data_IF_165557874306
#
_entry.id   IF_165557874306
#
_cell.length_a   1.000
_cell.length_b   1.000
_cell.length_c   1.000
_cell.angle_alpha   90.00
_cell.angle_beta   90.00
_cell.angle_gamma   90.00
#
_symmetry.space_group_name_H-M   'P 1'
#
loop_
_entity.id
_entity.type
_entity.pdbx_description
1 polymer ?
#
# COMPACT_ATOMS: atom_id res chain seq x y z
N UNK A 1 -13.83 7.37 20.98
CA UNK A 1 -13.10 6.18 21.58
C UNK A 1 -14.04 4.66 20.99
N UNK A 2 -13.25 3.97 20.09
CA UNK A 2 -14.20 2.65 19.67
C UNK A 2 -14.32 1.57 20.97
N UNK A 3 -15.11 1.96 21.98
CA UNK A 3 -14.80 1.42 23.23
C UNK A 3 -15.23 0.20 23.28
N UNK A 4 -15.88 -0.58 21.99
CA UNK A 4 -16.87 -1.44 22.32
C UNK A 4 -16.53 -2.95 21.55
N UNK A 5 -15.51 -2.52 20.40
CA UNK A 5 -14.63 -3.76 19.94
C UNK A 5 -13.42 -4.35 20.87
N UNK A 6 -12.91 -5.57 20.94
CA UNK A 6 -12.06 -5.33 21.52
C UNK A 6 -10.79 -5.37 20.56
N UNK A 7 -9.52 -5.23 21.27
CA UNK A 7 -8.21 -5.39 20.17
C UNK A 7 -8.48 -6.21 19.31
N UNK A 8 -8.58 -7.46 19.29
CA UNK A 8 -8.17 -8.75 18.51
C UNK A 8 -9.15 -8.03 17.40
N UNK A 9 -10.63 -7.45 17.52
CA UNK A 9 -11.50 -7.64 16.84
C UNK A 9 -11.17 -6.30 15.58
N UNK A 10 -10.74 -5.12 16.67
CA UNK A 10 -10.37 -3.82 15.79
C UNK A 10 -9.38 -4.20 14.13
N UNK A 11 -8.39 -5.08 15.37
CA UNK A 11 -7.20 -5.39 13.75
C UNK A 11 -7.62 -6.10 13.15
N UNK A 12 -8.40 -7.40 12.86
CA UNK A 12 -9.26 -8.08 12.68
C UNK A 12 -9.99 -7.78 11.01
N UNK A 13 -10.57 -6.55 11.87
CA UNK A 13 -11.48 -5.96 10.64
C UNK A 13 -11.09 -4.48 10.19
N UNK A 14 -9.07 -4.44 10.81
CA UNK A 14 -8.98 -3.09 9.91
C UNK A 14 -9.97 -1.56 10.38
N UNK A 15 -10.47 -1.72 11.71
CA UNK A 15 -11.11 -0.76 12.35
C UNK A 15 -10.28 0.14 12.71
N UNK A 16 -9.69 1.38 12.15
CA UNK A 16 -8.87 2.09 12.79
C UNK A 16 -9.99 3.88 12.83
N UNK A 17 -9.50 4.04 14.05
CA UNK A 17 -9.90 5.29 13.67
C UNK A 17 -8.78 6.75 13.39
N UNK A 18 -9.55 7.41 12.19
CA UNK A 18 -9.42 8.00 11.83
C UNK A 18 -8.59 9.45 12.19
N UNK A 19 -7.38 9.92 12.58
CA UNK A 19 -7.02 11.01 13.45
C UNK A 19 -7.73 12.38 12.45
N UNK A 20 -8.47 13.38 13.52
CA UNK A 20 -8.71 14.48 12.14
C UNK A 20 -7.78 15.15 11.98
N UNK A 21 -6.83 14.85 12.20
CA UNK A 21 -5.72 15.86 11.05
C UNK A 21 -5.62 15.41 9.81
N UNK A 22 -5.59 13.72 9.81
CA UNK A 22 -5.87 13.04 8.36
C UNK A 22 -6.98 13.42 7.75
N UNK A 23 -7.87 13.64 8.12
CA UNK A 23 -9.57 14.23 7.59
C UNK A 23 -9.31 15.56 6.73
N UNK A 24 -8.97 16.66 7.85
CA UNK A 24 -8.67 17.61 7.29
C UNK A 24 -7.81 17.52 6.47
N UNK A 25 -6.66 16.75 6.00
CA UNK A 25 -6.15 17.03 4.83
C UNK A 25 -7.11 16.45 3.35
N UNK A 26 -7.95 15.40 3.72
CA UNK A 26 -8.76 15.10 2.89
C UNK A 26 -9.43 15.85 2.20
N UNK A 27 -10.19 17.30 3.48
CA UNK A 27 -11.15 17.95 2.75
C UNK A 27 -10.07 18.82 2.15
N UNK A 28 -8.72 19.31 2.26
CA UNK A 28 -8.33 20.34 1.76
C UNK A 28 -7.56 19.65 0.25
N UNK A 29 -7.67 18.13 0.34
CA UNK A 29 -7.54 17.84 -1.16
C UNK A 29 -8.60 18.16 -1.86
N UNK A 30 -10.08 18.03 -1.36
CA UNK A 30 -11.44 18.28 -1.76
C UNK A 30 -11.56 19.60 -2.34
N UNK A 31 -11.36 20.49 -1.22
CA UNK A 31 -11.35 22.20 -1.75
C UNK A 31 -10.45 22.35 -2.24
N UNK A 32 -9.38 21.72 -2.87
CA UNK A 32 -8.35 22.43 -3.74
C UNK A 32 -8.68 21.89 -5.32
N UNK A 33 -9.70 20.82 -5.26
CA UNK A 33 -9.58 20.79 -6.53
C UNK A 33 -11.37 20.29 -7.36
N UNK A 34 -12.25 20.61 -5.91
CA UNK A 34 -13.49 20.76 -6.52
C UNK A 34 -14.41 21.54 -5.82
N UNK A 35 -14.96 22.17 -7.01
CA UNK A 35 -15.63 23.94 -7.04
C UNK A 35 -16.32 24.17 -5.82
N UNK A 36 -17.00 23.45 -5.41
CA UNK A 36 -18.86 23.37 -5.05
C UNK A 36 -18.90 22.06 -3.90
N UNK A 37 -18.47 22.18 -3.01
CA UNK A 37 -18.53 20.51 -2.13
C UNK A 37 -20.18 20.22 -1.58
N UNK A 38 -21.17 21.49 -1.80
CA UNK A 38 -22.46 21.70 -1.34
C UNK A 38 -23.53 21.07 -2.76
N UNK A 39 -22.40 20.93 -3.64
CA UNK A 39 -23.37 20.24 -5.07
C UNK A 39 -23.30 18.88 -5.05
N UNK A 40 -22.70 17.93 -4.05
CA UNK A 40 -22.18 16.97 -3.83
C UNK A 40 -22.89 15.95 -3.00
N UNK A 41 -23.43 14.91 -2.92
CA UNK A 41 -23.88 13.79 -1.82
C UNK A 41 -22.33 12.98 -1.25
N UNK A 42 -22.06 13.29 -0.10
CA UNK A 42 -20.59 12.14 0.39
C UNK A 42 -20.97 11.11 0.86
N UNK A 43 -20.80 9.99 0.49
CA UNK A 43 -20.98 8.73 0.81
C UNK A 43 -19.36 8.06 1.85
N UNK A 44 -19.25 7.72 2.81
CA UNK A 44 -18.21 6.72 3.42
C UNK A 44 -19.00 5.53 3.42
N UNK A 45 -19.15 4.36 2.75
CA UNK A 45 -19.44 3.35 2.77
C UNK A 45 -18.69 2.10 3.90
N UNK A 46 -18.16 2.53 4.66
CA UNK A 46 -17.30 1.92 6.37
C UNK A 46 -17.31 3.30 7.29
N UNK A 47 -18.14 3.92 7.42
CA UNK A 47 -18.01 4.72 8.25
C UNK A 47 -17.20 5.04 9.51
N UNK A 48 -18.17 3.55 10.10
CA UNK A 48 -17.29 3.12 11.70
C UNK A 48 -18.48 4.34 12.30
N UNK A 49 -17.81 5.49 13.07
CA UNK A 49 -18.32 6.34 13.98
C UNK A 49 -18.61 7.72 13.02
N UNK A 50 -17.95 7.66 12.08
CA UNK A 50 -18.49 9.05 10.93
C UNK A 50 -17.39 9.49 11.04
N UNK A 51 -16.09 9.60 11.50
CA UNK A 51 -14.70 10.27 11.33
C UNK A 51 -14.74 11.31 10.24
N UNK A 52 -15.34 10.87 9.34
CA UNK A 52 -15.20 12.13 7.96
C UNK A 52 -15.97 13.56 8.06
N UNK A 53 -17.18 12.75 9.03
CA UNK A 53 -18.42 14.06 8.79
C UNK A 53 -18.47 15.14 9.29
N UNK A 54 -17.37 16.10 9.36
CA UNK A 54 -16.96 17.52 10.25
C UNK A 54 -17.09 18.68 10.15
N UNK A 55 -18.01 18.41 8.74
CA UNK A 55 -18.18 20.14 7.67
C UNK A 55 -19.72 19.53 8.11
N UNK A 56 -20.67 20.71 7.56
CA UNK A 56 -21.66 20.85 7.38
C UNK A 56 -22.30 20.55 5.66
N UNK A 57 -22.46 18.89 5.38
CA UNK A 57 -22.79 18.85 4.36
C UNK A 57 -23.50 17.28 3.93
N UNK A 58 -24.13 17.06 2.88
CA UNK A 58 -24.74 15.66 2.54
C UNK A 58 -24.18 14.47 2.92
N UNK A 59 -24.26 13.91 3.96
CA UNK A 59 -23.16 12.63 4.13
C UNK A 59 -24.55 11.39 4.13
N UNK A 60 -23.91 10.36 3.83
CA UNK A 60 -24.45 8.78 3.73
C UNK A 60 -22.89 8.33 4.33
N UNK A 61 -23.69 7.98 5.80
CA UNK A 61 -22.79 6.77 6.57
C UNK A 61 -23.00 5.33 6.48
N UNK A 62 -22.39 4.47 5.76
CA UNK A 62 -22.62 3.10 5.92
C UNK A 62 -21.80 1.90 6.73
N UNK A 63 -22.00 0.87 7.48
CA UNK A 63 -21.09 0.13 8.31
C UNK A 63 -21.84 -0.81 8.67
N UNK A 64 -21.35 -2.36 8.48
CA UNK A 64 -22.14 -3.25 9.41
C UNK A 64 -22.34 -3.43 10.72
N UNK A 65 -21.21 -2.26 11.44
CA UNK A 65 -21.58 -2.44 12.83
C UNK A 65 -22.48 -1.30 13.31
N UNK A 66 -23.26 -1.92 13.68
CA UNK A 66 -24.54 -1.06 14.19
C UNK A 66 -24.38 0.05 15.72
N UNK A 67 -23.59 -1.08 16.39
CA UNK A 67 -22.77 -0.04 17.50
C UNK A 67 -22.10 1.10 17.11
N UNK A 68 -21.35 0.86 16.02
CA UNK A 68 -20.48 2.09 15.66
C UNK A 68 -21.31 3.45 15.05
N UNK A 69 -22.37 2.71 14.27
CA UNK A 69 -23.34 3.74 13.69
C UNK A 69 -24.68 4.78 14.51
N UNK A 70 -24.32 4.26 15.61
CA UNK A 70 -25.45 4.44 16.82
C UNK A 70 -24.73 6.09 17.31
N UNK A 71 -23.57 6.36 16.86
CA UNK A 71 -22.55 7.30 17.21
C UNK A 71 -22.35 8.62 16.18
N UNK A 72 -22.90 7.80 15.35
CA UNK A 72 -22.81 8.92 13.91
C UNK A 72 -23.76 10.19 14.17
N UNK A 73 -23.61 11.34 14.33
CA UNK A 73 -24.59 12.39 14.24
C UNK A 73 -24.67 13.11 13.09
N UNK A 74 -24.11 13.19 11.68
CA UNK A 74 -24.15 14.13 11.08
C UNK A 74 -24.17 13.63 9.25
N UNK A 75 -25.29 12.68 9.35
CA UNK A 75 -25.26 11.78 8.40
C UNK A 75 -25.97 11.10 8.38
N UNK A 76 -26.49 10.41 6.99
CA UNK A 76 -28.19 9.66 6.85
C UNK A 76 -26.98 8.30 7.33
N UNK A 77 -27.74 7.35 7.82
CA UNK A 77 -27.10 6.25 8.45
C UNK A 77 -27.54 5.08 7.80
N UNK A 78 -26.83 3.83 7.17
CA UNK A 78 -27.53 2.64 7.01
C UNK A 78 -26.47 2.03 7.05
N UNK A 79 -27.64 0.79 8.03
CA UNK A 79 -26.76 -0.17 8.28
C UNK A 79 -26.91 -1.19 7.57
N UNK A 80 -25.42 -1.85 6.81
CA UNK A 80 -25.71 -2.59 5.73
C UNK A 80 -23.92 -2.96 5.46
N UNK A 81 -24.32 -4.17 4.86
CA UNK A 81 -22.35 -4.11 4.36
C UNK A 81 -22.53 -4.08 3.18
N UNK A 82 -21.61 -3.28 2.13
CA UNK A 82 -21.41 -2.19 1.40
C UNK A 82 -21.03 -3.03 0.04
N UNK A 83 -20.33 -4.17 0.59
CA UNK A 83 -19.70 -4.95 -0.69
C UNK A 83 -21.10 -6.02 -1.22
N UNK A 84 -22.14 -5.96 -0.77
CA UNK A 84 -23.22 -6.95 -0.87
C UNK A 84 -24.31 -5.99 -1.51
N UNK A 85 -24.98 -6.53 -3.34
CA UNK A 85 -25.85 -6.42 -3.85
C UNK A 85 -25.39 -4.78 -3.99
N UNK A 86 -24.30 -4.54 -4.59
CA UNK A 86 -23.55 -3.53 -4.62
C UNK A 86 -24.45 -2.31 -5.91
N UNK A 87 -25.39 -1.41 -5.40
CA UNK A 87 -25.70 -0.44 -6.38
C UNK A 87 -26.49 0.75 -5.93
N UNK A 88 -26.55 1.96 -6.71
CA UNK A 88 -26.86 3.33 -6.05
C UNK A 88 -28.03 3.53 -5.56
N UNK A 89 -28.98 2.70 -5.66
CA UNK A 89 -30.44 2.88 -5.05
C UNK A 89 -30.09 2.34 -3.64
N UNK A 90 -29.10 1.04 -3.37
CA UNK A 90 -29.06 0.81 -1.80
C UNK A 90 -28.85 1.98 -0.97
N UNK A 91 -27.83 2.79 -1.14
CA UNK A 91 -27.35 4.03 -0.31
C UNK A 91 -28.50 5.04 -0.73
N UNK A 92 -29.64 4.89 -1.52
CA UNK A 92 -30.77 6.18 -1.40
C UNK A 92 -30.23 6.97 -2.39
N UNK A 93 -29.18 6.82 -3.49
CA UNK A 93 -28.73 7.27 -4.32
C UNK A 93 -29.17 7.24 -5.85
N UNK A 94 -29.85 8.18 -6.45
CA UNK A 94 -30.34 8.48 -8.02
C UNK A 94 -29.32 8.39 -8.27
N UNK A 95 -29.74 7.98 -9.68
CA UNK A 95 -28.27 8.02 -11.26
C UNK A 95 -27.68 9.10 -11.15
N UNK A 96 -28.55 10.38 -11.19
CA UNK A 96 -28.08 11.76 -11.36
C UNK A 96 -27.49 12.64 -10.33
N UNK A 97 -27.48 11.96 -9.07
CA UNK A 97 -27.04 12.45 -8.41
C UNK A 97 -25.64 13.04 -8.09
N UNK A 98 -24.58 14.00 -7.96
CA UNK A 98 -23.44 13.87 -7.79
C UNK A 98 -22.94 13.29 -6.80
N UNK A 99 -22.09 12.58 -6.53
CA UNK A 99 -21.51 11.53 -5.93
C UNK A 99 -19.67 11.52 -5.51
N UNK A 100 -19.58 11.96 -4.20
CA UNK A 100 -17.96 11.84 -3.79
C UNK A 100 -18.19 10.50 -2.87
N UNK A 101 -17.26 10.12 -3.08
CA UNK A 101 -16.87 9.01 -2.28
C UNK A 101 -15.40 9.78 -1.34
N UNK A 102 -15.94 9.26 0.42
CA UNK A 102 -14.60 9.48 1.38
C UNK A 102 -14.51 8.81 2.51
N UNK A 103 -13.07 8.13 2.90
CA UNK A 103 -13.03 7.21 4.30
C UNK A 103 -12.32 6.68 4.14
N UNK A 104 -12.01 5.62 5.06
CA UNK A 104 -10.82 5.10 5.49
C UNK A 104 -11.51 3.29 5.44
N UNK A 105 -11.77 2.78 4.12
CA UNK A 105 -12.09 1.75 3.70
C UNK A 105 -11.32 0.79 4.87
N UNK A 106 -11.97 -0.54 5.31
CA UNK A 106 -10.85 -1.37 5.88
C UNK A 106 -9.98 -2.66 4.88
N UNK A 107 -8.83 -2.23 5.53
CA UNK A 107 -7.67 -3.13 4.81
C UNK A 107 -7.39 -4.12 5.37
N UNK A 108 -7.41 -5.28 4.76
CA UNK A 108 -6.83 -6.43 5.47
C UNK A 108 -6.18 -7.54 4.55
N UNK A 109 -5.58 -7.89 4.41
CA UNK A 109 -4.76 -9.38 3.54
C UNK A 109 -5.20 -10.09 4.08
N UNK A 110 -6.03 -11.26 3.54
CA UNK A 110 -6.23 -12.49 3.71
C UNK A 110 -5.16 -13.37 4.34
N UNK A 111 -3.87 -12.99 3.89
CA UNK A 111 -3.08 -14.06 3.81
C UNK A 111 -2.15 -13.97 5.15
N UNK A 112 -2.73 -12.94 6.14
CA UNK A 112 -2.00 -12.80 7.15
C UNK A 112 -2.12 -14.04 7.86
N UNK A 113 -1.07 -14.96 8.32
CA UNK A 113 -0.74 -16.54 8.69
C UNK A 113 -1.76 -16.45 10.51
N UNK A 114 -2.23 -15.21 10.75
CA UNK A 114 -2.96 -15.33 11.66
C UNK A 114 -4.98 -15.51 11.42
N UNK A 115 -4.99 -17.02 12.13
CA UNK A 115 -6.49 -16.88 12.17
C UNK A 115 -7.07 -16.77 10.73
N UNK A 116 -7.10 -18.35 9.98
CA UNK A 116 -7.54 -17.94 8.86
C UNK A 116 -9.29 -18.48 9.09
N UNK A 117 -9.60 -18.90 10.47
CA UNK A 117 -10.90 -19.86 11.06
C UNK A 117 -11.90 -18.82 11.48
N UNK A 118 -11.24 -17.68 11.64
CA UNK A 118 -12.30 -16.74 12.23
C UNK A 118 -12.63 -15.37 10.51
N UNK A 119 -12.05 -15.50 9.76
CA UNK A 119 -12.00 -14.71 8.52
C UNK A 119 -13.06 -15.37 7.20
N UNK A 120 -13.59 -16.55 7.72
CA UNK A 120 -14.59 -17.32 6.37
C UNK A 120 -15.95 -16.64 6.46
N UNK A 121 -16.52 -16.33 7.85
CA UNK A 121 -17.74 -15.58 8.33
C UNK A 121 -17.68 -13.64 7.55
N UNK A 122 -16.92 -13.38 7.98
CA UNK A 122 -17.42 -11.74 7.98
C UNK A 122 -16.84 -11.31 6.94
N UNK A 123 -16.79 -11.87 5.97
CA UNK A 123 -16.39 -10.95 4.22
C UNK A 123 -17.28 -11.74 3.30
N UNK A 124 -18.90 -11.67 3.59
CA UNK A 124 -19.35 -11.88 2.24
C UNK A 124 -19.31 -10.84 0.92
N UNK A 125 -19.46 -11.03 0.24
CA UNK A 125 -19.07 -9.73 -0.71
C UNK A 125 -19.56 -10.64 -2.04
N UNK A 126 -19.87 -9.23 -3.00
CA UNK A 126 -19.97 -9.68 -4.09
C UNK A 126 -18.88 -10.99 -5.01
N UNK A 127 -19.22 -11.19 -6.15
CA UNK A 127 -18.22 -12.35 -6.49
C UNK A 127 -17.25 -11.64 -7.26
N UNK A 128 -17.92 -10.74 -8.35
CA UNK A 128 -17.16 -9.34 -9.17
C UNK A 128 -16.30 -8.80 -8.30
N UNK A 129 -16.49 -8.17 -6.91
CA UNK A 129 -15.51 -7.17 -6.08
C UNK A 129 -14.35 -8.16 -5.34
N UNK A 130 -14.98 -9.08 -4.95
CA UNK A 130 -14.35 -10.10 -4.11
C UNK A 130 -12.77 -10.04 -4.66
N UNK A 131 -11.44 -9.94 -3.39
CA UNK A 131 -10.46 -9.67 -4.07
C UNK A 131 -9.61 -10.31 -2.41
N UNK A 132 -8.87 -10.79 -2.54
CA UNK A 132 -7.67 -10.96 -0.90
C UNK A 132 -7.25 -10.06 0.36
N UNK A 133 -7.33 -8.52 -0.44
CA UNK A 133 -7.33 -7.69 0.52
C UNK A 133 -8.75 -7.23 0.31
N UNK A 134 -9.19 -6.88 1.31
CA UNK A 134 -10.58 -6.00 2.33
C UNK A 134 -10.94 -5.04 0.70
N UNK A 135 -9.82 -3.95 1.18
CA UNK A 135 -9.85 -2.45 0.94
C UNK A 135 -9.91 -2.77 -0.93
N UNK A 136 -9.27 -3.70 -1.43
CA UNK A 136 -9.19 -3.81 -3.09
C UNK A 136 -10.79 -3.48 -3.26
N UNK A 137 -11.59 -4.37 -2.91
CA UNK A 137 -13.21 -4.83 -2.76
C UNK A 137 -13.77 -3.35 -2.65
N UNK A 138 -13.85 -3.18 -1.58
CA UNK A 138 -13.83 -1.48 -1.70
C UNK A 138 -13.77 -0.43 -3.12
N UNK A 139 -12.59 -0.24 -3.31
CA UNK A 139 -12.23 0.11 -4.31
C UNK A 139 -12.66 -0.59 -5.27
N UNK A 140 -12.91 -1.49 -5.93
CA UNK A 140 -13.82 -2.84 -7.17
C UNK A 140 -15.55 -1.43 -7.03
N UNK A 141 -15.91 -1.37 -5.49
CA UNK A 141 -17.20 -1.57 -5.33
C UNK A 141 -17.34 0.21 -5.82
N UNK A 142 -16.46 1.05 -5.56
CA UNK A 142 -16.80 2.66 -6.29
C UNK A 142 -17.02 2.55 -7.55
N UNK A 143 -16.40 1.83 -8.33
CA UNK A 143 -16.45 2.16 -9.79
C UNK A 143 -17.90 1.91 -10.16
N UNK A 144 -18.53 0.53 -9.56
CA UNK A 144 -20.07 0.46 -9.88
C UNK A 144 -21.16 1.46 -9.44
N UNK A 145 -20.72 2.49 -8.01
CA UNK A 145 -21.64 3.81 -7.74
C UNK A 145 -20.72 4.78 -8.82
N UNK A 146 -20.17 4.96 -9.28
CA UNK A 146 -19.95 5.64 -10.25
C UNK A 146 -19.54 7.32 -9.64
N UNK A 147 -19.20 7.59 -8.34
CA UNK A 147 -18.47 8.67 -8.38
C UNK A 147 -17.64 9.59 -9.31
N UNK A 148 -18.17 11.04 -9.14
CA UNK A 148 -17.24 12.00 -10.16
C UNK A 148 -15.71 11.91 -9.13
N UNK A 149 -15.63 12.02 -8.10
CA UNK A 149 -14.86 11.85 -7.13
C UNK A 149 -14.82 10.95 -6.00
N UNK A 150 -13.38 10.63 -5.81
CA UNK A 150 -12.72 9.74 -4.65
C UNK A 150 -11.68 10.42 -3.54
N UNK A 151 -11.98 10.20 -2.88
CA UNK A 151 -10.99 11.03 -1.66
C UNK A 151 -11.07 10.25 -0.50
N UNK A 152 -10.25 9.03 -0.64
CA UNK A 152 -10.15 7.54 0.33
C UNK A 152 -8.33 7.69 1.05
N UNK A 153 -8.61 6.93 2.04
CA UNK A 153 -7.28 6.61 2.69
C UNK A 153 -6.72 5.14 1.97
N UNK A 154 -5.94 4.66 1.33
CA UNK A 154 -5.34 3.36 1.47
C UNK A 154 -4.13 2.85 1.03
N UNK A 155 -3.98 1.65 1.66
CA UNK A 155 -2.37 1.58 1.74
C UNK A 155 -1.83 1.50 0.17
N UNK A 156 -0.58 2.17 0.32
CA UNK A 156 0.27 2.66 -0.97
C UNK A 156 0.37 1.37 -2.38
N UNK A 157 0.77 0.56 -1.33
CA UNK A 157 0.79 -0.94 -2.16
C UNK A 157 -0.07 -1.43 -3.16
N UNK A 158 -1.25 -0.83 -2.85
CA UNK A 158 -2.27 -0.91 -4.33
C UNK A 158 -1.80 -0.30 -5.47
N UNK A 159 -1.34 0.75 -5.34
CA UNK A 159 -0.63 1.17 -6.29
C UNK A 159 0.72 0.68 -6.75
N UNK A 160 1.71 1.18 -5.91
CA UNK A 160 2.57 0.84 -6.69
C UNK A 160 3.45 -0.30 -6.64
N UNK A 161 2.53 -1.48 -6.67
CA UNK A 161 2.90 -3.08 -6.79
C UNK A 161 1.85 -3.47 -7.85
N UNK A 162 2.74 -3.70 -8.93
CA UNK A 162 1.88 -4.11 -10.21
C UNK A 162 0.51 -4.93 -9.86
N UNK A 163 1.17 -5.95 -9.66
CA UNK A 163 -0.17 -7.18 -9.07
C UNK A 163 -1.36 -6.51 -8.15
N UNK A 164 -0.95 -6.01 -7.50
CA UNK A 164 -2.47 -5.14 -6.70
C UNK A 164 -2.74 -4.44 -7.51
N UNK A 165 -2.21 -3.56 -7.88
CA UNK A 165 -3.05 -2.73 -9.23
C UNK A 165 -3.60 -3.10 -10.35
N UNK A 166 -3.26 -4.38 -10.83
CA UNK A 166 -4.21 -5.00 -11.84
C UNK A 166 -5.52 -5.78 -10.88
N UNK A 167 -5.38 -5.64 -9.84
CA UNK A 167 -6.58 -6.26 -8.99
C UNK A 167 -7.35 -5.45 -8.68
N UNK A 168 -7.17 -3.73 -8.73
CA UNK A 168 -8.00 -2.79 -8.73
C UNK A 168 -9.49 -2.90 -10.07
N UNK A 169 -8.99 -3.89 -11.11
CA UNK A 169 -10.12 -4.06 -12.27
C UNK A 169 -10.60 -2.96 -13.03
N UNK A 170 -11.60 -2.49 -12.96
CA UNK A 170 -12.63 -1.79 -13.50
C UNK A 170 -12.07 -0.24 -12.98
N UNK A 171 -11.65 -0.40 -11.48
CA UNK A 171 -11.76 0.44 -11.27
C UNK A 171 -10.48 1.67 -11.75
N UNK A 172 -9.14 1.00 -11.78
CA UNK A 172 -8.22 1.49 -12.74
C UNK A 172 -8.31 2.10 -14.10
N UNK A 173 -9.28 1.44 -15.07
CA UNK A 173 -9.72 1.80 -16.07
C UNK A 173 -10.85 3.39 -16.25
N UNK A 174 -11.55 4.09 -15.08
CA UNK A 174 -12.21 4.13 -15.14
C UNK A 174 -11.91 5.54 -13.48
N UNK A 175 -10.85 5.46 -13.53
CA UNK A 175 -10.71 6.71 -12.54
C UNK A 175 -9.07 6.76 -12.55
N UNK A 176 -8.63 8.08 -12.22
CA UNK A 176 -7.07 8.51 -12.31
C UNK A 176 -7.09 9.06 -10.72
N UNK A 177 -5.45 8.77 -10.19
CA UNK A 177 -5.57 9.17 -9.24
C UNK A 177 -4.45 10.41 -9.59
N UNK A 178 -5.30 12.06 -9.10
CA UNK A 178 -5.14 13.05 -9.73
C UNK A 178 -4.16 14.23 -8.76
N UNK A 179 -3.99 13.72 -7.33
CA UNK A 179 -3.75 14.08 -6.12
C UNK A 179 -3.52 12.88 -5.20
N UNK A 180 -2.56 13.17 -4.19
CA UNK A 180 -2.66 12.16 -3.43
C UNK A 180 -0.89 12.61 -2.22
N UNK A 181 -1.82 12.07 -0.89
CA UNK A 181 -0.50 12.66 0.30
C UNK A 181 -0.39 11.36 0.84
N UNK A 182 0.90 10.84 1.07
CA UNK A 182 1.85 9.65 1.57
C UNK A 182 2.22 10.12 3.02
N UNK A 183 1.30 9.35 4.25
CA UNK A 183 1.30 9.35 5.70
C UNK A 183 1.86 7.59 5.82
N UNK A 184 2.17 7.64 7.34
CA UNK A 184 2.71 6.42 7.69
C UNK A 184 2.09 5.78 8.59
N UNK A 185 1.80 4.69 8.47
CA UNK A 185 1.08 3.50 9.13
C UNK A 185 1.00 3.63 10.37
N UNK A 186 2.30 4.01 11.31
CA UNK A 186 2.90 4.79 12.36
C UNK A 186 1.37 5.26 13.43
N UNK A 187 0.63 6.40 12.60
CA UNK A 187 -0.25 7.06 12.91
C UNK A 187 -1.37 6.11 13.03
N UNK A 188 -2.16 5.02 12.96
CA UNK A 188 -2.86 4.28 13.32
C UNK A 188 -2.60 3.27 14.23
N UNK A 189 -1.10 2.64 13.97
CA UNK A 189 -0.60 1.45 14.60
C UNK A 189 1.16 1.75 15.42
N UNK A 190 1.11 2.79 16.21
CA UNK A 190 2.36 3.19 16.65
C UNK A 190 3.04 2.43 17.39
N UNK A 191 2.51 1.14 17.89
CA UNK A 191 3.28 -0.25 18.52
C UNK A 191 3.90 -1.12 17.56
N UNK A 192 3.61 -0.71 16.07
CA UNK A 192 4.21 -1.96 15.11
C UNK A 192 5.52 -1.92 15.09
N UNK A 193 6.00 -2.83 14.88
CA UNK A 193 7.45 -3.09 14.58
C UNK A 193 8.25 -2.99 13.43
N UNK A 194 7.09 -2.37 12.15
CA UNK A 194 7.29 -1.79 11.03
C UNK A 194 6.11 -1.04 10.46
N UNK A 195 6.30 -0.14 10.23
CA UNK A 195 5.65 0.84 9.16
C UNK A 195 6.08 0.99 7.63
N UNK A 196 4.30 1.02 7.00
CA UNK A 196 4.33 0.87 5.70
C UNK A 196 3.32 2.37 5.28
N UNK A 197 3.34 3.12 4.08
CA UNK A 197 2.81 4.23 3.49
C UNK A 197 0.96 3.71 3.20
N UNK A 198 0.40 4.52 3.68
CA UNK A 198 -0.72 4.57 3.27
C UNK A 198 -0.51 6.39 2.71
N UNK A 199 -1.70 6.00 1.27
CA UNK A 199 -1.59 7.57 0.81
C UNK A 199 -3.23 7.96 0.69
N UNK A 200 -3.80 9.21 0.96
CA UNK A 200 -4.81 10.08 1.02
C UNK A 200 -4.73 9.95 -0.62
N UNK A 201 -5.45 9.58 -1.57
CA UNK A 201 -5.97 9.51 -2.97
C UNK A 201 -6.73 10.06 -3.42
N UNK A 202 -6.36 11.03 -4.02
CA UNK A 202 -7.47 11.76 -4.60
C UNK A 202 -7.81 11.12 -5.98
N UNK A 203 -8.94 10.66 -6.60
CA UNK A 203 -9.03 10.57 -7.84
C UNK A 203 -9.80 10.55 -8.09
N UNK A 204 -10.35 11.22 -9.45
CA UNK A 204 -11.10 11.71 -10.59
C UNK A 204 -11.75 10.77 -11.10
N UNK A 205 -13.14 10.63 -11.75
CA UNK A 205 -13.58 9.90 -12.77
C UNK A 205 -13.13 10.08 -14.42
N UNK A 206 -12.41 9.23 -15.14
CA UNK A 206 -11.72 9.72 -16.49
C UNK A 206 -12.06 8.50 -17.24
N UNK A 207 -12.01 8.84 -18.52
CA UNK A 207 -12.62 7.93 -19.38
C UNK A 207 -11.22 6.81 -19.64
N UNK A 208 -9.80 7.47 -19.79
CA UNK A 208 -9.09 6.65 -20.12
C UNK A 208 -8.45 5.91 -18.79
N UNK A 209 -8.99 6.14 -17.62
CA UNK A 209 -8.40 5.82 -16.20
C UNK A 209 -6.49 5.71 -15.95
N UNK A 210 -6.34 4.71 -15.35
CA UNK A 210 -4.81 4.81 -15.05
C UNK A 210 -4.17 3.30 -15.72
N UNK A 211 -3.21 3.31 -16.53
CA UNK A 211 -2.36 2.16 -16.54
C UNK A 211 -0.86 2.09 -15.29
N UNK A 212 0.09 1.10 -15.38
CA UNK A 212 0.88 0.79 -14.54
C UNK A 212 1.97 1.98 -14.90
N UNK A 213 2.25 2.41 -16.13
CA UNK A 213 2.85 3.25 -16.50
C UNK A 213 2.66 4.69 -15.99
N UNK A 214 1.42 5.08 -16.17
CA UNK A 214 1.14 6.37 -15.27
C UNK A 214 1.60 6.45 -14.10
N UNK A 215 1.29 5.34 -13.80
CA UNK A 215 1.55 5.32 -11.02
C UNK A 215 3.13 5.27 -11.61
N UNK A 216 4.31 4.66 -12.85
CA UNK A 216 5.72 4.97 -12.31
C UNK A 216 5.42 6.18 -12.67
N UNK A 217 5.33 7.06 -13.32
CA UNK A 217 5.79 8.38 -13.64
C UNK A 217 5.01 9.15 -12.72
N UNK A 218 3.91 8.83 -11.78
CA UNK A 218 2.96 9.73 -10.85
C UNK A 218 4.34 10.42 -10.25
N UNK A 219 4.34 11.45 -9.73
CA UNK A 219 5.29 11.91 -8.35
C UNK A 219 4.09 12.58 -7.01
N UNK A 220 4.81 11.07 -6.39
CA UNK A 220 3.86 11.09 -5.03
C UNK A 220 4.50 11.65 -4.15
N UNK A 221 3.97 12.54 -2.80
CA UNK A 221 3.84 13.12 -2.44
C UNK A 221 3.77 12.91 -0.48
N UNK A 222 4.72 13.28 0.13
CA UNK A 222 4.68 12.93 1.65
C UNK A 222 4.01 13.85 2.44
N UNK A 223 3.48 13.65 4.03
CA UNK A 223 3.16 14.70 4.93
C UNK A 223 3.93 15.50 5.04
N UNK A 224 5.54 15.16 4.92
CA UNK A 224 6.51 15.55 5.20
C UNK A 224 7.51 16.48 4.39
N UNK A 225 6.79 16.85 2.96
CA UNK A 225 7.59 17.48 2.00
C UNK A 225 8.09 16.69 0.83
N UNK A 226 8.50 14.85 1.42
CA UNK A 226 9.40 14.48 0.51
C UNK A 226 8.33 14.25 -1.01
N UNK A 227 9.25 13.88 -2.43
CA UNK A 227 8.61 14.05 -3.40
C UNK A 227 9.62 12.29 -3.81
N UNK A 228 8.83 11.36 -4.34
CA UNK A 228 9.52 10.40 -5.18
C UNK A 228 8.83 10.01 -6.49
N UNK A 229 9.08 9.48 -7.27
CA UNK A 229 8.48 8.74 -8.44
C UNK A 229 9.31 7.08 -8.42
N UNK A 230 8.59 6.50 -8.82
CA UNK A 230 8.88 4.82 -8.92
C UNK A 230 9.36 4.67 -10.24
N UNK A 231 9.86 5.04 -11.28
CA UNK A 231 10.42 4.97 -12.76
C UNK A 231 11.72 5.01 -12.08
N UNK A 232 11.91 6.24 -11.08
CA UNK A 232 13.29 6.77 -10.57
C UNK A 232 14.33 5.48 -10.18
N UNK A 233 13.58 4.48 -9.63
CA UNK A 233 14.40 3.10 -9.08
C UNK A 233 14.39 1.98 -10.21
N UNK A 234 15.73 1.47 -10.28
CA UNK A 234 15.83 0.12 -10.72
C UNK A 234 15.65 -0.97 -9.84
N UNK A 235 14.89 -1.91 -10.16
CA UNK A 235 14.35 -3.20 -8.99
C UNK A 235 15.52 -4.11 -9.29
N UNK A 236 16.06 -4.50 -8.21
CA UNK A 236 16.99 -5.82 -8.19
C UNK A 236 16.38 -7.19 -8.71
N UNK A 237 14.89 -6.95 -8.73
CA UNK A 237 14.36 -8.16 -9.35
C UNK A 237 14.45 -8.26 -10.35
N UNK A 238 15.37 -7.07 -11.80
CA UNK A 238 15.68 -7.52 -13.14
C UNK A 238 16.90 -7.97 -13.14
N UNK A 239 17.23 -8.38 -12.06
CA UNK A 239 18.85 -9.17 -11.68
C UNK A 239 19.30 -10.36 -10.98
N UNK A 240 18.11 -10.33 -10.02
CA UNK A 240 17.72 -11.57 -9.50
C UNK A 240 16.30 -12.37 -9.16
N UNK A 241 15.90 -13.58 -9.43
CA UNK A 241 14.84 -14.21 -8.76
C UNK A 241 14.35 -13.90 -7.40
N UNK A 242 13.21 -13.38 -7.62
CA UNK A 242 12.29 -12.73 -5.94
C UNK A 242 11.92 -14.27 -5.51
N UNK A 243 11.65 -15.48 -6.06
CA UNK A 243 10.74 -16.66 -5.42
C UNK A 243 11.70 -17.68 -5.48
N UNK A 244 11.57 -18.67 -5.13
CA UNK A 244 12.35 -20.06 -5.07
C UNK A 244 11.99 -20.78 -6.20
N UNK A 245 12.61 -21.60 -7.10
CA UNK A 245 12.33 -22.32 -8.32
C UNK A 245 12.73 -23.79 -8.36
N UNK A 246 11.50 -24.60 -6.99
CA UNK A 246 12.08 -25.81 -7.23
C UNK A 246 12.39 -26.60 -8.17
N UNK A 247 11.89 -26.09 -9.17
CA UNK A 247 12.32 -27.29 -10.58
C UNK A 247 13.76 -26.86 -11.10
N UNK A 248 15.05 -25.65 -10.56
CA UNK A 248 15.89 -25.96 -10.57
C UNK A 248 17.26 -26.72 -10.16
N UNK A 249 17.81 -27.13 -11.32
CA UNK A 249 18.47 -28.75 -10.99
C UNK A 249 19.75 -28.25 -10.57
N UNK A 250 20.61 -27.37 -10.98
CA UNK A 250 21.58 -27.03 -10.87
C UNK A 250 22.13 -26.90 -9.34
N UNK A 251 23.66 -26.78 -8.92
CA UNK A 251 24.19 -27.04 -7.70
C UNK A 251 24.45 -25.73 -7.13
N UNK A 252 23.46 -25.07 -5.71
CA UNK A 252 23.43 -23.75 -5.42
C UNK A 252 25.32 -23.52 -4.61
N UNK A 253 25.82 -22.69 -4.79
CA UNK A 253 26.56 -22.11 -3.90
C UNK A 253 26.10 -21.69 -2.44
N UNK A 254 25.04 -21.24 -2.73
CA UNK A 254 24.23 -20.56 -1.20
C UNK A 254 22.82 -20.58 -1.63
N UNK A 255 22.08 -20.46 -0.06
CA UNK A 255 20.76 -19.67 -0.17
C UNK A 255 20.21 -18.82 0.50
N UNK A 256 19.28 -17.83 -0.05
CA UNK A 256 18.68 -17.18 0.15
C UNK A 256 17.27 -17.01 0.74
N UNK A 257 17.10 -16.36 1.52
CA UNK A 257 15.45 -16.14 2.02
C UNK A 257 14.23 -15.79 0.85
N UNK A 258 13.30 -16.07 0.33
CA UNK A 258 12.29 -15.37 -0.38
C UNK A 258 12.47 -13.95 -0.31
N UNK A 259 12.52 -13.09 -1.58
CA UNK A 259 12.09 -11.40 -1.30
C UNK A 259 11.05 -10.77 -1.42
N UNK A 260 10.91 -10.45 -1.19
CA UNK A 260 8.85 -9.06 -1.15
C UNK A 260 9.57 -7.90 -1.26
N UNK A 261 9.16 -7.25 -0.41
CA UNK A 261 9.59 -5.65 -0.35
C UNK A 261 10.46 -5.82 0.60
N UNK A 262 11.31 -4.11 0.66
CA UNK A 262 11.81 -3.23 1.68
C UNK A 262 11.16 -4.23 3.13
N UNK A 263 10.13 -3.91 3.26
CA UNK A 263 9.60 -4.22 4.68
C UNK A 263 10.04 -5.61 5.33
N UNK A 264 9.61 -6.73 4.29
CA UNK A 264 9.55 -8.08 4.28
C UNK A 264 11.22 -8.44 4.47
N UNK A 265 12.23 -7.61 4.41
CA UNK A 265 13.84 -7.57 4.11
C UNK A 265 14.08 -7.53 5.28
N UNK A 266 13.99 -6.45 5.93
CA UNK A 266 13.48 -5.59 7.30
C UNK A 266 13.32 -6.86 8.39
N UNK A 267 12.67 -7.63 8.51
CA UNK A 267 12.28 -8.77 9.24
C UNK A 267 12.98 -10.20 8.81
N UNK A 268 12.87 -10.67 7.64
CA UNK A 268 13.38 -12.17 7.41
C UNK A 268 14.68 -11.76 7.69
N UNK A 269 15.82 -13.39 7.41
CA UNK A 269 16.81 -13.38 7.28
C UNK A 269 17.26 -13.59 5.96
N UNK A 270 18.56 -13.35 5.44
CA UNK A 270 18.96 -13.22 3.88
C UNK A 270 19.67 -14.53 3.53
N UNK A 271 20.94 -14.46 4.20
CA UNK A 271 21.35 -16.29 3.37
C UNK A 271 20.99 -17.05 4.53
N UNK A 272 20.49 -18.16 4.43
CA UNK A 272 20.64 -19.30 4.82
C UNK A 272 21.30 -20.18 5.01
N UNK A 273 21.65 -21.11 6.07
CA UNK A 273 22.78 -21.97 6.33
C UNK A 273 22.13 -23.50 5.65
N UNK A 274 20.64 -23.28 5.28
CA UNK A 274 20.05 -24.66 4.91
C UNK A 274 18.87 -24.16 3.91
N UNK A 275 19.15 -25.04 2.83
CA UNK A 275 17.87 -25.18 2.08
C UNK A 275 16.50 -25.47 2.90
N UNK A 276 15.39 -24.52 2.24
CA UNK A 276 13.84 -25.15 2.61
C UNK A 276 12.94 -24.48 1.69
N UNK A 277 11.53 -24.82 1.54
CA UNK A 277 10.27 -24.43 0.49
C UNK A 277 10.66 -23.40 0.05
N UNK A 278 11.30 -22.12 0.89
CA UNK A 278 11.13 -20.76 1.25
C UNK A 278 12.57 -20.11 0.96
N UNK A 279 13.06 -21.13 0.29
CA UNK A 279 14.82 -20.69 -0.35
C UNK A 279 15.18 -20.89 -1.31
N UNK A 280 15.82 -19.77 -1.78
CA UNK A 280 15.97 -18.94 -3.47
C UNK A 280 17.54 -20.04 -3.79
N UNK A 281 18.03 -20.37 -4.78
CA UNK A 281 19.19 -20.97 -4.69
C UNK A 281 20.09 -19.78 -5.05
N UNK A 282 21.22 -19.77 -4.70
CA UNK A 282 22.08 -18.64 -5.53
C UNK A 282 22.96 -19.65 -6.09
N UNK A 283 23.84 -18.57 -7.16
CA UNK A 283 24.55 -19.39 -7.84
C UNK A 283 25.85 -18.20 -8.53
N UNK A 284 27.07 -18.38 -8.70
CA UNK A 284 28.22 -18.14 -8.77
C UNK A 284 27.74 -16.15 -9.34
N UNK A 285 27.52 -16.78 -11.06
CA UNK A 285 26.72 -15.50 -11.68
C UNK A 285 25.70 -14.50 -11.29
N UNK A 286 25.29 -14.52 -9.89
CA UNK A 286 24.29 -13.94 -9.50
C UNK A 286 24.46 -13.56 -7.55
N UNK A 287 25.50 -14.26 -7.35
CA UNK A 287 26.04 -14.13 -6.05
C UNK A 287 26.25 -12.69 -5.84
N UNK A 288 26.61 -11.52 -6.15
CA UNK A 288 27.01 -10.66 -5.70
C UNK A 288 25.74 -9.61 -5.93
N UNK A 289 24.61 -10.04 -6.58
CA UNK A 289 23.17 -8.88 -6.63
C UNK A 289 22.50 -9.91 -4.94
N UNK A 290 23.04 -10.75 -4.69
CA UNK A 290 22.38 -11.47 -3.06
C UNK A 290 23.55 -10.90 -2.09
N UNK A 291 24.49 -10.87 -2.26
CA UNK A 291 25.30 -10.21 -1.24
C UNK A 291 24.79 -8.56 -0.95
N UNK A 292 24.68 -8.09 -2.42
CA UNK A 292 24.11 -6.61 -2.24
C UNK A 292 22.96 -6.35 -1.59
N UNK A 293 21.75 -7.21 -1.69
CA UNK A 293 20.51 -7.02 -0.89
C UNK A 293 20.76 -7.63 0.64
N UNK A 294 21.78 -8.20 1.01
CA UNK A 294 22.32 -8.27 2.47
C UNK A 294 22.61 -7.30 2.90
N UNK A 295 23.75 -6.55 2.41
CA UNK A 295 24.08 -5.08 2.66
C UNK A 295 22.71 -4.29 2.47
N UNK A 296 22.16 -4.29 1.67
CA UNK A 296 20.74 -3.26 1.16
C UNK A 296 19.98 -3.60 2.91
N UNK A 297 19.83 -4.64 3.29
CA UNK A 297 19.54 -4.51 4.64
C UNK A 297 20.06 -4.17 5.82
N UNK A 298 21.04 -4.02 5.90
CA UNK A 298 21.84 -3.61 6.74
C UNK A 298 21.85 -2.10 7.03
N UNK A 299 21.91 -1.41 5.80
CA UNK A 299 21.73 -0.08 5.50
C UNK A 299 20.21 0.60 5.61
N UNK A 300 19.18 -0.34 5.67
CA UNK A 300 17.94 0.20 5.04
C UNK A 300 16.93 0.61 6.58
N UNK A 301 18.14 0.96 7.34
CA UNK A 301 17.62 2.04 8.99
C UNK A 301 17.77 3.48 8.44
N UNK A 302 18.50 3.84 7.18
CA UNK A 302 19.06 5.24 6.58
C UNK A 302 17.29 5.33 5.67
N UNK A 303 16.84 4.48 5.18
CA UNK A 303 15.33 4.03 4.01
C UNK A 303 13.89 4.70 5.01
N UNK A 304 13.61 5.92 4.54
CA UNK A 304 12.21 6.28 4.87
C UNK A 304 11.03 5.55 5.08
N UNK A 305 9.79 5.25 5.42
CA UNK A 305 9.22 4.92 5.57
C UNK A 305 8.06 4.41 4.30
N UNK A 306 8.32 5.28 3.14
CA UNK A 306 7.26 5.33 2.16
C UNK A 306 8.24 4.70 1.01
N UNK A 307 9.67 3.91 2.01
CA UNK A 307 9.86 2.76 0.56
C UNK A 307 9.57 1.52 1.14
N UNK A 308 8.91 1.39 2.02
CA UNK A 308 8.74 -0.04 3.03
C UNK A 308 7.67 -0.45 1.94
N UNK A 309 7.11 -0.57 1.08
CA UNK A 309 6.49 -1.59 0.33
C UNK A 309 7.12 -1.44 -0.97
N UNK A 310 7.85 -0.81 -1.47
CA UNK A 310 8.68 -1.21 -2.69
C UNK A 310 9.79 -2.40 -2.48
N UNK A 311 9.88 -2.44 -4.28
CA UNK A 311 10.93 -3.76 -4.25
C UNK A 311 12.42 -3.47 -3.88
N UNK A 312 13.31 -3.81 -3.55
CA UNK A 312 14.51 -3.16 -3.34
C UNK A 312 15.58 -2.95 -4.45
N UNK A 313 15.57 -1.58 -4.46
CA UNK A 313 16.11 -1.15 -5.56
C UNK A 313 17.97 -0.53 -5.65
N UNK A 314 18.33 -0.27 -6.96
CA UNK A 314 20.01 -0.54 -7.04
C UNK A 314 20.01 0.64 -7.83
N UNK A 315 20.91 1.58 -7.95
CA UNK A 315 21.87 2.38 -8.64
C UNK A 315 22.73 1.46 -9.53
N UNK A 316 22.44 0.30 -10.64
CA UNK A 316 23.35 -0.90 -11.24
C UNK A 316 24.57 -0.25 -11.55
N UNK A 317 24.31 0.56 -12.13
CA UNK A 317 25.44 1.00 -12.98
C UNK A 317 26.87 1.86 -11.72
N UNK A 318 26.68 1.94 -10.45
CA UNK A 318 27.45 2.21 -9.41
C UNK A 318 27.71 1.03 -8.80
N UNK A 319 26.49 0.41 -8.81
CA UNK A 319 26.92 -1.31 -7.95
C UNK A 319 27.98 -1.88 -8.51
N UNK A 320 28.51 -1.76 -10.23
CA UNK A 320 29.31 -2.86 -11.32
C UNK A 320 30.63 -1.69 -10.44
N UNK A 321 30.52 -0.82 -10.21
CA UNK A 321 32.21 -0.35 -10.30
C UNK A 321 32.72 -0.70 -8.25
N UNK A 322 31.68 -1.53 -7.65
CA UNK A 322 32.56 -1.50 -6.35
C UNK A 322 32.14 -3.27 -6.54
N UNK A 323 31.55 -4.13 -7.16
CA UNK A 323 30.67 -5.26 -7.10
C UNK A 323 31.78 -6.12 -6.51
N UNK A 324 32.95 -5.81 -6.39
CA UNK A 324 34.45 -6.67 -5.64
C UNK A 324 34.30 -7.33 -4.50
N UNK A 325 34.24 -5.72 -4.33
CA UNK A 325 34.25 -5.47 -2.68
C UNK A 325 32.98 -5.88 -1.90
N UNK A 326 31.97 -6.33 -2.86
CA UNK A 326 30.70 -7.60 -2.11
C UNK A 326 31.21 -8.93 -2.16
N UNK A 327 31.98 -9.57 -3.03
CA UNK A 327 31.85 -10.54 -3.42
C UNK A 327 33.12 -10.80 -2.32
N UNK A 328 34.60 -10.05 -2.52
CA UNK A 328 35.32 -10.06 -1.21
C UNK A 328 35.04 -10.31 0.13
N UNK A 329 33.78 -9.54 1.08
CA UNK A 329 33.30 -9.70 2.02
C UNK A 329 32.79 -11.31 1.93
N UNK A 330 32.18 -11.82 0.49
CA UNK A 330 31.31 -13.00 1.01
C UNK A 330 32.39 -14.46 1.18
N UNK A 331 33.57 -14.12 0.08
CA UNK A 331 34.92 -14.63 0.23
C UNK A 331 35.65 -14.78 1.43
N UNK A 332 35.55 -14.41 2.19
CA UNK A 332 35.89 -14.00 3.32
C UNK A 332 37.73 -13.04 3.29
N UNK A 333 37.60 -12.41 2.00
CA UNK A 333 38.59 -11.46 1.71
C UNK A 333 39.27 -10.06 2.44
N UNK A 334 39.92 -9.76 1.99
CA UNK A 334 40.34 -7.98 2.37
C UNK A 334 38.88 -7.17 1.25
N UNK A 335 38.18 -6.35 2.08
CA UNK A 335 37.20 -5.95 1.43
C UNK A 335 37.25 -4.09 2.12
N UNK A 336 36.70 -3.19 0.70
CA UNK A 336 36.45 -1.87 1.50
C UNK A 336 35.35 -1.35 1.91
N UNK A 337 34.64 -1.56 3.36
CA UNK A 337 33.48 -1.69 3.76
C UNK A 337 33.35 -0.15 3.88
N UNK A 338 33.87 0.83 3.71
CA UNK A 338 33.75 2.35 3.40
C UNK A 338 33.30 2.60 1.92
N UNK A 339 33.75 2.02 0.91
CA UNK A 339 33.18 1.94 -0.64
C UNK A 339 31.38 1.94 -0.29
N UNK A 340 31.39 0.46 0.27
CA UNK A 340 30.01 0.02 0.38
C UNK A 340 28.98 0.90 1.13
N UNK A 341 29.37 1.47 2.17
CA UNK A 341 28.91 2.47 3.16
C UNK A 341 28.65 3.57 2.47
N UNK A 342 29.30 4.10 1.28
CA UNK A 342 29.00 5.95 1.02
C UNK A 342 28.54 5.18 -0.41
N UNK A 343 28.22 4.09 -1.01
CA UNK A 343 26.91 3.81 -1.94
C UNK A 343 25.63 3.46 -1.36
N UNK A 344 25.48 3.44 -0.31
CA UNK A 344 24.37 3.26 0.38
C UNK A 344 24.16 4.41 0.91
N UNK A 345 24.77 4.98 1.37
CA UNK A 345 24.30 7.13 1.11
C UNK A 345 24.24 7.51 0.33
N UNK A 346 24.78 7.44 -1.16
CA UNK A 346 24.28 8.12 -2.23
C UNK A 346 23.34 7.41 -2.69
N UNK A 347 22.89 6.16 -2.76
CA UNK A 347 21.68 6.01 -2.92
C UNK A 347 20.36 6.01 -2.64
N UNK A 348 20.82 6.11 -0.79
CA UNK A 348 19.64 6.58 -0.03
C UNK A 348 19.43 8.14 0.34
N UNK A 349 20.36 8.86 0.04
CA UNK A 349 19.92 10.30 0.81
C UNK A 349 19.64 11.56 -0.97
N UNK A 350 19.98 10.77 -2.09
CA UNK A 350 19.34 11.50 -3.41
C UNK A 350 19.95 12.73 -3.68
N UNK A 351 21.48 12.83 -2.89
CA UNK A 351 22.73 13.33 -3.37
C UNK A 351 22.77 13.48 -4.79
N UNK A 352 22.89 12.58 -5.35
CA UNK A 352 23.66 12.79 -6.69
C UNK A 352 22.13 12.32 -7.41
N UNK A 353 21.34 13.34 -8.65
CA UNK A 353 20.66 12.98 -9.71
C UNK A 353 20.99 11.08 -10.28
N UNK A 354 19.63 10.79 -10.15
CA UNK A 354 20.06 9.58 -11.29
C UNK A 354 19.02 10.27 -12.79
N UNK A 355 20.15 11.19 -13.10
CA UNK A 355 19.91 11.75 -14.90
C UNK A 355 19.84 10.61 -15.50
#
# INVERSE_FOLDING_TARGET
>A
MQNHLNREIMINLGSYYTPIFLVNNVYKLLEKWVDNLNDYIFLDSSCGYGDFFIKDLDYIGCDIDKIALSQVKNARIIHTNSLVNVDRKKFNLSNDDKLIIIGNPPYNDKTSIIRSNIKKELFYCDKTLIYRDLGISFLRSYEILKPEFICILHPLSYLIKKTNFNALAKFKNTYKLIDGLIVSSEIFTPKSNTFFPIIIAFYKRDSQGMNYEYIKNYTFKTIEGNEFILKNYDSIANYVPKYPNQKDTRKAIAYFHTLRDINALKRNQTFMLYQNSNSIKVFEDNLKYYVYIHFFKKYSYLLPYYFGNLDIFINHHNFLKIEDEFLNYFYEKSYNENKIKDYFYNLFNHKEGIK
#
